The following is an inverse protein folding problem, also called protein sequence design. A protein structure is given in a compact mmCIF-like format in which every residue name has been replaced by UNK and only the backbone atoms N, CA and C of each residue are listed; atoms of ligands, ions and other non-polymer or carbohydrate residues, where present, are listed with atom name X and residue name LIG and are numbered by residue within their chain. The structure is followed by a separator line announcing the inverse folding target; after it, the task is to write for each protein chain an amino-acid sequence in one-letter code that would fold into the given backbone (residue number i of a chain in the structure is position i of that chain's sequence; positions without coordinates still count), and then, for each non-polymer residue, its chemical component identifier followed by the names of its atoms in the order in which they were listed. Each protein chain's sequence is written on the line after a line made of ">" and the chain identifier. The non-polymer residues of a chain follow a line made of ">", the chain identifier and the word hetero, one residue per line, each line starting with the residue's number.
data_IF_290277393121
#
_entry.id   IF_290277393121
#
_cell.length_a   1.000
_cell.length_b   1.000
_cell.length_c   1.000
_cell.angle_alpha   90.00
_cell.angle_beta   90.00
_cell.angle_gamma   90.00
#
_symmetry.space_group_name_H-M   'P 1'
#
loop_
_entity.id
_entity.type
_entity.pdbx_description
1 polymer ?
#
# COMPACT_ATOMS: atom_id res chain seq x y z
N UNK A 1 13.48 3.65 -13.37
CA UNK A 1 11.73 3.12 -13.13
C UNK A 1 11.30 3.47 -12.72
N UNK A 2 9.88 4.46 -12.75
CA UNK A 2 9.00 4.99 -12.40
C UNK A 2 8.23 4.52 -11.75
N UNK A 3 7.39 5.09 -9.98
CA UNK A 3 6.64 4.09 -9.57
C UNK A 3 5.27 4.32 -10.05
N UNK A 4 4.45 3.16 -10.08
CA UNK A 4 3.17 3.20 -10.34
C UNK A 4 2.34 3.55 -9.71
N UNK A 5 1.67 4.63 -9.97
CA UNK A 5 0.17 5.22 -9.39
C UNK A 5 -0.75 4.00 -9.66
N UNK A 6 -1.30 3.47 -8.57
CA UNK A 6 -2.71 2.80 -8.56
C UNK A 6 -3.97 3.49 -8.17
N UNK A 7 -5.18 2.58 -8.35
CA UNK A 7 -6.00 3.63 -8.31
C UNK A 7 -6.73 4.33 -6.81
N UNK A 8 -7.08 5.24 -6.16
CA UNK A 8 -7.05 5.69 -4.74
C UNK A 8 -8.07 4.32 -3.81
N UNK A 9 -7.28 4.94 -3.22
CA UNK A 9 -7.47 3.80 -2.18
C UNK A 9 -8.35 4.41 -0.51
N UNK A 10 -9.06 3.71 -0.18
CA UNK A 10 -10.24 4.19 0.67
C UNK A 10 -9.13 3.83 2.12
N UNK A 11 -8.46 4.83 3.30
CA UNK A 11 -7.91 4.54 4.38
C UNK A 11 -9.14 3.77 5.29
N UNK A 12 -8.67 2.77 6.26
CA UNK A 12 -9.41 1.96 6.83
C UNK A 12 -8.79 2.55 8.54
N UNK A 13 -7.41 2.68 8.93
CA UNK A 13 -6.43 2.97 9.98
C UNK A 13 -5.25 3.57 9.73
N UNK A 14 -5.20 4.44 10.43
CA UNK A 14 -3.16 4.65 10.49
C UNK A 14 -2.55 4.34 11.96
N UNK A 15 -1.85 3.98 11.50
CA UNK A 15 -0.77 3.29 12.92
C UNK A 15 0.35 4.28 12.54
N UNK A 16 0.77 4.45 13.91
CA UNK A 16 2.03 5.31 13.95
C UNK A 16 2.96 4.56 15.42
N UNK A 17 4.06 3.79 14.70
CA UNK A 17 4.79 2.79 15.93
C UNK A 17 6.05 4.08 15.69
N UNK A 18 6.54 4.16 16.83
CA UNK A 18 7.81 5.13 16.57
C UNK A 18 7.57 6.49 15.43
N UNK A 19 8.91 6.22 15.06
CA UNK A 19 8.92 7.39 13.79
C UNK A 19 7.86 6.80 12.28
N UNK A 20 7.58 5.82 11.87
CA UNK A 20 7.45 4.68 11.60
C UNK A 20 5.47 5.35 11.31
N UNK A 21 4.85 5.61 10.19
CA UNK A 21 3.46 5.83 9.76
C UNK A 21 2.81 4.70 8.65
N UNK A 22 2.14 3.75 9.37
CA UNK A 22 1.48 3.48 7.95
C UNK A 22 0.33 3.25 8.33
N UNK A 23 -1.26 3.03 6.69
CA UNK A 23 -2.07 2.79 6.82
C UNK A 23 -2.56 1.86 6.00
N UNK A 24 -3.46 1.43 6.96
CA UNK A 24 -4.31 0.40 6.43
C UNK A 24 -5.34 0.67 5.25
N UNK A 25 -5.64 0.05 3.83
CA UNK A 25 -5.70 0.81 2.51
C UNK A 25 -6.70 0.15 2.12
N UNK A 26 -7.92 0.05 1.73
CA UNK A 26 -8.61 -1.25 0.68
C UNK A 26 -9.30 0.23 -0.27
N UNK A 27 -8.82 -1.12 -1.63
CA UNK A 27 -9.81 -0.78 -2.90
C UNK A 27 -10.27 -2.04 -3.87
N UNK A 28 -11.23 -1.76 -4.33
CA UNK A 28 -11.82 -2.98 -4.56
C UNK A 28 -12.07 -4.15 -3.94
N UNK A 29 -11.18 -5.07 -4.14
CA UNK A 29 -11.32 -6.30 -3.06
C UNK A 29 -10.09 -6.47 -2.66
N UNK A 30 -8.97 -5.49 -2.54
CA UNK A 30 -7.90 -5.78 -1.86
C UNK A 30 -7.71 -4.80 -1.07
N UNK A 31 -6.98 -5.27 0.26
CA UNK A 31 -6.84 -4.85 1.30
C UNK A 31 -5.00 -4.39 1.73
N UNK A 32 -4.32 -3.65 1.73
CA UNK A 32 -2.90 -3.91 1.59
C UNK A 32 -2.45 -3.14 3.08
N UNK A 33 -1.26 -3.16 3.79
CA UNK A 33 -0.61 -1.93 4.58
C UNK A 33 0.28 -1.67 3.85
N UNK A 34 0.54 -0.21 3.81
CA UNK A 34 1.46 0.94 3.00
C UNK A 34 2.17 1.94 3.77
N UNK A 35 3.45 1.89 3.54
CA UNK A 35 4.06 3.14 4.09
C UNK A 35 3.61 4.62 3.92
N UNK A 36 3.45 5.34 4.80
CA UNK A 36 3.03 6.62 4.70
C UNK A 36 4.11 7.82 4.20
N UNK A 37 4.14 8.34 2.81
CA UNK A 37 5.16 9.45 2.46
C UNK A 37 4.64 10.69 3.06
N UNK A 38 5.27 11.49 3.76
CA UNK A 38 4.88 12.91 3.95
C UNK A 38 3.89 12.75 5.17
N UNK A 39 2.46 13.68 4.79
CA UNK A 39 1.61 14.06 5.67
C UNK A 39 0.70 12.77 6.26
N UNK A 40 0.47 12.34 7.63
CA UNK A 40 -0.85 10.99 7.59
C UNK A 40 -1.72 11.59 6.89
N UNK A 41 -2.65 10.82 6.59
CA UNK A 41 -4.06 10.67 6.06
C UNK A 41 -4.91 10.43 7.00
N UNK A 42 -5.99 10.80 6.70
CA UNK A 42 -7.35 10.27 8.12
C UNK A 42 -8.36 9.83 7.50
N UNK A 43 -8.57 8.76 8.20
CA UNK A 43 -9.53 7.45 8.77
C UNK A 43 -10.66 7.80 7.70
N UNK A 44 -10.71 7.33 6.56
CA UNK A 44 -12.05 7.50 5.79
C UNK A 44 -11.94 8.21 4.36
N UNK A 45 -10.40 8.94 4.23
CA UNK A 45 -9.62 9.71 3.25
C UNK A 45 -9.40 8.67 2.00
N UNK A 46 -9.39 9.02 0.44
CA UNK A 46 -9.08 8.42 -0.30
C UNK A 46 -8.00 9.10 -0.95
N UNK A 47 -7.22 7.89 -0.97
CA UNK A 47 -5.58 8.47 -1.37
C UNK A 47 -5.20 7.68 -2.55
N UNK A 48 -4.20 8.09 -3.82
CA UNK A 48 -3.47 7.61 -3.72
C UNK A 48 -2.52 6.96 -3.45
N UNK A 49 -2.02 5.45 -3.83
CA UNK A 49 -1.06 4.44 -3.61
C UNK A 49 -0.08 4.42 -4.67
N UNK A 50 1.18 4.42 -4.17
CA UNK A 50 2.20 4.08 -5.53
C UNK A 50 3.12 3.09 -4.86
N UNK A 51 2.90 1.79 -6.05
CA UNK A 51 3.63 1.03 -6.22
C UNK A 51 5.20 0.86 -6.62
N UNK A 52 5.96 0.31 -5.74
CA UNK A 52 7.41 0.51 -6.28
C UNK A 52 7.60 -1.08 -7.17
N UNK A 53 7.71 -1.07 -8.43
CA UNK A 53 7.52 -2.47 -9.28
C UNK A 53 8.54 -2.88 -8.76
N UNK A 54 9.76 -2.54 -8.61
CA UNK A 54 11.35 -3.50 -8.38
C UNK A 54 11.08 -4.32 -7.07
N UNK A 55 9.89 -3.66 -6.25
CA UNK A 55 10.06 -4.67 -5.14
C UNK A 55 9.27 -5.20 -5.41
N UNK A 56 8.41 -5.56 -6.23
CA UNK A 56 7.38 -6.36 -6.32
C UNK A 56 7.90 -7.74 -6.76
N UNK A 57 7.28 -9.10 -6.42
CA UNK A 57 7.73 -10.41 -6.07
C UNK A 57 6.23 -10.80 -6.36
N UNK A 58 6.87 -12.00 -7.25
CA UNK A 58 5.27 -12.80 -7.54
C UNK A 58 5.54 -14.42 -7.59
N UNK A 59 4.42 -14.71 -6.50
CA UNK A 59 4.27 -16.46 -6.76
C UNK A 59 3.65 -16.83 -7.20
N UNK A 60 3.95 -18.02 -7.87
CA UNK A 60 2.59 -19.40 -8.13
C UNK A 60 1.96 -19.67 -6.88
N UNK A 61 0.92 -20.70 -7.28
CA UNK A 61 -0.06 -20.93 -6.58
C UNK A 61 0.08 -22.30 -5.93
N UNK A 62 1.45 -22.69 -5.96
CA UNK A 62 2.42 -23.59 -4.93
C UNK A 62 3.17 -22.67 -4.48
N UNK A 63 2.73 -21.42 -3.99
CA UNK A 63 3.58 -20.71 -2.95
C UNK A 63 5.11 -20.15 -3.73
N UNK A 64 5.49 -20.53 -4.81
CA UNK A 64 7.04 -20.48 -5.17
C UNK A 64 7.35 -19.43 -5.82
N UNK A 65 8.55 -18.67 -5.63
CA UNK A 65 8.98 -17.40 -5.91
C UNK A 65 9.15 -17.61 -8.06
N UNK A 66 8.21 -17.10 -7.83
CA UNK A 66 8.82 -16.50 -9.82
C UNK A 66 9.58 -15.72 -10.24
N UNK A 67 9.38 -14.24 -9.51
CA UNK A 67 10.30 -13.20 -9.98
C UNK A 67 10.18 -12.63 -8.42
#
# INVERSE_FOLDING_TARGET
>A
PEDVVLQKARVKLVEVTGFVTTALVEWGNLEARVAVVGKPPVEGEEVPVYLRVRAVKLFGEDEQLLL
#
